data_IF_473334897388
#
_entry.id   IF_473334897388
#
_cell.length_a   1.000
_cell.length_b   1.000
_cell.length_c   1.000
_cell.angle_alpha   90.00
_cell.angle_beta   90.00
_cell.angle_gamma   90.00
#
_symmetry.space_group_name_H-M   'P 1'
#
loop_
_entity.id
_entity.type
_entity.pdbx_description
1 polymer ?
#
# COMPACT_ATOMS: atom_id res chain seq x y z
N UNK A 1 -0.02 -19.95 -6.74
CA UNK A 1 -0.37 -20.38 -7.99
C UNK A 1 -1.08 -19.46 -8.62
N UNK A 2 -0.68 -19.17 -10.03
CA UNK A 2 -1.96 -19.16 -11.30
C UNK A 2 -1.99 -20.42 -12.26
N UNK A 3 -3.19 -20.15 -12.93
CA UNK A 3 -3.66 -21.17 -13.95
C UNK A 3 -4.49 -20.02 -14.78
N UNK A 4 -3.97 -20.28 -16.43
CA UNK A 4 -4.30 -18.91 -17.45
C UNK A 4 -5.19 -20.60 -17.91
N UNK A 5 -6.33 -19.84 -18.02
CA UNK A 5 -7.55 -20.64 -19.58
C UNK A 5 -8.12 -19.85 -19.95
N UNK A 6 -8.32 -19.69 -21.16
CA UNK A 6 -8.48 -19.14 -22.54
C UNK A 6 -9.89 -17.91 -22.07
N UNK A 7 -10.13 -18.22 -20.79
CA UNK A 7 -11.66 -17.37 -20.65
C UNK A 7 -11.76 -17.19 -18.75
N UNK A 8 -10.89 -17.23 -18.47
CA UNK A 8 -10.53 -17.00 -16.95
C UNK A 8 -9.64 -17.52 -16.14
N UNK A 9 -9.19 -16.14 -15.19
CA UNK A 9 -8.20 -16.21 -14.27
C UNK A 9 -8.54 -17.34 -13.18
N UNK A 10 -7.36 -18.10 -12.32
CA UNK A 10 -7.67 -18.43 -11.03
C UNK A 10 -6.17 -17.64 -10.51
N UNK A 11 -5.99 -16.95 -9.63
CA UNK A 11 -5.29 -16.33 -8.95
C UNK A 11 -5.44 -16.50 -7.71
N UNK A 12 -4.13 -17.02 -7.24
CA UNK A 12 -3.95 -17.88 -5.64
C UNK A 12 -3.22 -16.04 -5.10
N UNK A 13 -3.77 -15.56 -4.28
CA UNK A 13 -3.17 -14.64 -3.56
C UNK A 13 -2.46 -14.77 -1.77
N UNK A 14 -1.27 -15.21 -1.36
CA UNK A 14 -0.99 -14.83 -0.20
C UNK A 14 -0.46 -13.79 0.21
N UNK A 15 -1.25 -13.10 1.31
CA UNK A 15 -1.00 -11.79 2.30
C UNK A 15 0.34 -12.78 3.41
N UNK A 16 1.60 -11.55 3.51
CA UNK A 16 2.11 -12.40 4.84
C UNK A 16 2.02 -11.42 5.54
N UNK A 17 0.89 -11.43 6.52
CA UNK A 17 0.56 -10.57 7.72
C UNK A 17 1.73 -10.38 8.25
N UNK A 18 2.86 -11.21 8.98
CA UNK A 18 3.67 -10.85 9.69
C UNK A 18 4.80 -10.26 8.77
N UNK A 19 5.36 -10.37 7.89
CA UNK A 19 6.06 -9.16 6.93
C UNK A 19 5.07 -8.08 6.81
N UNK A 20 3.72 -7.98 6.37
CA UNK A 20 3.05 -6.46 6.83
C UNK A 20 3.07 -5.67 7.93
N UNK A 21 3.45 -6.70 9.35
CA UNK A 21 3.22 -5.81 10.69
C UNK A 21 5.19 -5.42 10.60
N UNK A 22 5.91 -6.06 10.30
CA UNK A 22 7.49 -6.03 10.43
C UNK A 22 8.12 -5.25 9.31
N UNK A 23 6.87 -4.80 8.44
CA UNK A 23 7.27 -3.44 7.40
C UNK A 23 7.62 -1.97 7.74
N UNK A 24 8.21 -1.37 7.78
CA UNK A 24 8.93 0.12 8.93
C UNK A 24 7.77 1.10 7.66
N UNK A 25 7.50 2.37 8.31
CA UNK A 25 6.83 2.97 7.57
C UNK A 25 7.43 3.65 6.40
N UNK A 26 9.10 3.57 6.38
CA UNK A 26 9.79 3.93 5.24
C UNK A 26 9.41 3.02 3.69
N UNK A 27 9.47 1.63 4.08
CA UNK A 27 9.13 0.81 3.22
C UNK A 27 7.36 0.84 2.90
N UNK A 28 6.68 1.08 3.55
CA UNK A 28 5.16 0.94 3.01
C UNK A 28 5.31 2.04 2.19
N UNK A 29 5.95 3.47 2.43
CA UNK A 29 5.99 4.48 1.65
C UNK A 29 6.81 4.16 0.17
N UNK A 30 7.29 3.47 0.42
CA UNK A 30 8.93 3.30 -0.76
C UNK A 30 7.55 2.18 -1.85
N UNK A 31 7.12 1.00 -1.49
CA UNK A 31 5.95 0.50 -1.94
C UNK A 31 4.34 1.16 -2.05
N UNK A 32 4.19 2.29 -1.35
CA UNK A 32 2.87 2.71 -2.27
C UNK A 32 3.77 4.02 -3.20
N UNK A 33 4.39 4.20 -3.33
CA UNK A 33 5.22 5.29 -4.15
C UNK A 33 5.35 4.03 -5.91
N UNK A 34 5.17 2.91 -5.77
CA UNK A 34 4.99 2.17 -6.76
C UNK A 34 4.29 1.96 -7.92
N UNK A 35 3.10 2.14 -6.91
CA UNK A 35 1.43 2.00 -7.39
C UNK A 35 0.88 3.13 -7.66
N UNK A 36 1.05 3.80 -6.20
CA UNK A 36 0.03 5.44 -6.40
C UNK A 36 1.39 6.70 -5.75
N UNK A 37 0.57 7.48 -6.43
CA UNK A 37 1.62 8.94 -6.35
C UNK A 37 1.48 9.13 -4.48
N UNK A 38 2.98 9.39 -4.20
CA UNK A 38 2.84 9.65 -2.58
C UNK A 38 2.00 11.18 -2.18
N UNK A 39 1.03 11.57 -0.87
CA UNK A 39 0.56 12.52 -0.60
C UNK A 39 1.63 13.71 -0.20
N UNK A 40 1.86 14.34 -0.84
CA UNK A 40 2.56 16.14 -0.29
C UNK A 40 2.93 15.73 0.93
N UNK A 41 2.37 15.36 2.33
CA UNK A 41 2.50 15.66 3.64
C UNK A 41 3.60 14.21 3.99
N UNK A 42 3.37 13.07 3.52
CA UNK A 42 4.26 11.98 3.85
C UNK A 42 5.35 12.47 2.62
N UNK A 43 5.43 12.76 1.99
CA UNK A 43 6.76 13.49 1.39
C UNK A 43 7.27 14.27 2.18
N UNK A 44 6.92 15.20 2.97
CA UNK A 44 7.87 16.08 3.73
C UNK A 44 8.14 15.98 5.25
N UNK A 45 7.14 14.23 5.66
CA UNK A 45 7.60 13.53 6.57
C UNK A 45 8.82 12.80 6.61
N UNK A 46 8.87 12.30 5.39
CA UNK A 46 10.17 11.55 4.77
C UNK A 46 11.28 12.30 5.16
N UNK A 47 10.98 13.91 4.56
CA UNK A 47 12.22 14.20 4.53
C UNK A 47 12.76 15.21 6.05
N UNK A 48 11.91 14.77 6.69
CA UNK A 48 12.11 15.18 8.01
C UNK A 48 11.79 16.73 8.37
N UNK A 49 11.27 17.54 6.99
CA UNK A 49 10.94 18.99 7.27
C UNK A 49 9.55 19.12 8.13
N UNK A 50 8.97 18.37 9.01
CA UNK A 50 7.79 18.48 9.63
C UNK A 50 8.07 19.04 11.04
N UNK A 51 7.23 20.34 11.27
CA UNK A 51 7.99 20.78 12.71
C UNK A 51 6.84 20.47 14.08
N UNK A 52 5.37 20.49 13.15
CA UNK A 52 4.54 20.01 14.03
C UNK A 52 4.19 18.84 14.70
N UNK A 53 3.80 17.93 15.25
CA UNK A 53 3.51 16.77 15.67
C UNK A 53 1.62 16.33 15.20
N UNK A 54 1.45 17.54 14.93
CA UNK A 54 -0.53 17.17 14.68
C UNK A 54 0.21 16.96 13.35
N UNK A 55 1.25 17.28 12.31
CA UNK A 55 1.36 17.08 11.00
C UNK A 55 2.17 15.60 10.59
N UNK A 56 3.26 15.63 11.35
CA UNK A 56 4.21 14.02 11.38
C UNK A 56 2.22 12.40 11.87
N UNK A 57 1.45 13.00 13.39
CA UNK A 57 0.51 12.41 13.54
C UNK A 57 -0.20 11.89 12.55
N UNK A 58 -0.45 13.19 11.22
CA UNK A 58 -1.37 12.96 9.96
C UNK A 58 -0.69 12.15 9.32
N UNK A 59 0.86 12.66 8.80
CA UNK A 59 1.14 11.67 8.37
C UNK A 59 1.30 10.00 8.54
N UNK A 60 1.69 9.76 9.90
CA UNK A 60 1.25 8.07 9.68
C UNK A 60 0.28 7.56 9.53
N UNK A 61 -0.83 8.58 10.12
CA UNK A 61 -2.17 8.05 9.95
C UNK A 61 -2.46 7.47 8.56
N UNK A 62 -1.91 8.10 7.55
CA UNK A 62 -1.87 8.07 6.19
C UNK A 62 -1.58 6.75 5.82
N UNK A 63 -0.02 6.57 6.77
CA UNK A 63 1.17 6.00 6.00
C UNK A 63 0.41 4.07 6.87
N UNK A 64 -0.43 4.52 7.99
CA UNK A 64 -1.29 3.44 8.35
C UNK A 64 -2.21 2.73 7.62
N UNK A 65 -3.28 3.63 7.13
CA UNK A 65 -4.15 3.10 5.75
C UNK A 65 -3.47 2.92 4.89
N UNK A 66 -2.46 2.96 4.20
CA UNK A 66 -1.77 2.11 3.25
C UNK A 66 -1.31 0.95 3.58
N UNK A 67 -0.66 0.75 4.75
CA UNK A 67 -0.04 -0.15 5.45
C UNK A 67 -1.47 -1.49 5.21
N UNK A 68 -2.35 -0.85 5.85
CA UNK A 68 -4.00 -1.68 5.63
C UNK A 68 -4.15 -2.32 4.25
N UNK A 69 -4.06 -1.16 2.86
CA UNK A 69 -4.31 -1.78 1.70
C UNK A 69 -3.45 -2.41 0.99
N UNK A 70 -1.99 -2.45 1.16
CA UNK A 70 -0.75 -3.17 0.77
C UNK A 70 -1.27 -4.63 1.29
N UNK A 71 -1.98 -4.73 2.57
CA UNK A 71 -2.35 -5.96 2.95
C UNK A 71 -3.50 -6.68 2.78
N UNK A 72 -4.45 -6.11 2.17
CA UNK A 72 -5.60 -6.46 1.59
C UNK A 72 -5.50 -7.05 0.29
N UNK A 73 -5.99 -8.27 0.36
CA UNK A 73 -6.52 -8.92 -0.90
C UNK A 73 -7.77 -8.14 -1.59
N UNK A 74 -8.72 -8.30 -0.89
CA UNK A 74 -9.79 -6.88 -1.76
C UNK A 74 -9.58 -5.86 -2.06
N UNK A 75 -8.76 -4.99 -1.68
CA UNK A 75 -7.63 -3.96 -2.19
C UNK A 75 -6.82 -4.07 -3.86
N UNK A 76 -6.21 -5.24 -3.61
CA UNK A 76 -5.51 -5.47 -4.49
C UNK A 76 -6.38 -5.71 -5.65
N UNK A 77 -7.40 -6.90 -5.39
CA UNK A 77 -8.34 -7.65 -6.36
C UNK A 77 -9.23 -6.31 -7.43
N UNK A 78 -9.74 -5.07 -6.15
CA UNK A 78 -10.25 -3.92 -6.73
C UNK A 78 -9.21 -3.79 -7.76
N UNK A 79 -8.26 -3.01 -7.25
CA UNK A 79 -7.10 -2.61 -8.97
C UNK A 79 -6.67 -3.70 -9.63
N UNK A 80 -6.96 -5.00 -10.08
CA UNK A 80 -6.88 -5.87 -11.07
C UNK A 80 -8.34 -5.42 -11.55
N UNK A 81 -9.02 -4.85 -11.16
CA UNK A 81 -10.62 -5.27 -11.85
C UNK A 81 -10.80 -3.99 -12.58
N UNK A 82 -10.37 -2.62 -11.88
CA UNK A 82 -10.58 -1.59 -12.68
C UNK A 82 -9.76 -0.78 -13.88
N UNK A 83 -8.35 -2.16 -14.17
CA UNK A 83 -8.17 -2.59 -15.77
C UNK A 83 -8.57 -3.22 -16.45
N UNK A 84 -9.85 -3.88 -15.75
CA UNK A 84 -10.48 -5.15 -16.81
C UNK A 84 -11.60 -4.61 -17.32
N UNK A 85 -12.33 -3.69 -16.71
CA UNK A 85 -13.55 -2.66 -17.01
C UNK A 85 -13.90 -1.98 -18.06
#
# INVERSE_FOLDING_TARGET
AYAIMSNHYHLVLYVNEEASLACSDDEICVRWSQIYTLSPLVVRWQKGELTSDIQKEAALEIIAKWRKRLSSISWFMRCINEFIA
#
